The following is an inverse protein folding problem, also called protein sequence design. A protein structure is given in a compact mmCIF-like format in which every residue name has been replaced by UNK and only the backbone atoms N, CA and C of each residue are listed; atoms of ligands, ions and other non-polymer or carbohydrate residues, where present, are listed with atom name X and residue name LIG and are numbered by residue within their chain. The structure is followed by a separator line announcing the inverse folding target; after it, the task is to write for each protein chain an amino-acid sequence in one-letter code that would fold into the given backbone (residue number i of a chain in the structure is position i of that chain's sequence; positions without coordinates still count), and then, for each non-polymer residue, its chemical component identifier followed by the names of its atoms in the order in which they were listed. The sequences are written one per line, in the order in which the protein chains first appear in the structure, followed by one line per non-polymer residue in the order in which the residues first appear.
data_IF_344262739102
#
_entry.id   IF_344262739102
#
_cell.length_a   1.000
_cell.length_b   1.000
_cell.length_c   1.000
_cell.angle_alpha   90.00
_cell.angle_beta   90.00
_cell.angle_gamma   90.00
#
_symmetry.space_group_name_H-M   'P 1'
#
loop_
_entity.id
_entity.type
_entity.pdbx_description
1 polymer ?
#
# COMPACT_ATOMS: atom_id res chain seq x y z
N UNK A 1 -10.21 -13.33 9.62
CA UNK A 1 -9.50 -12.23 9.03
C UNK A 1 -8.02 -12.68 8.27
N UNK A 2 -7.80 -12.83 7.14
CA UNK A 2 -6.21 -12.95 6.75
C UNK A 2 -5.34 -11.79 5.99
N UNK A 3 -4.54 -11.76 6.42
CA UNK A 3 -3.71 -10.92 5.91
C UNK A 3 -3.07 -11.15 4.59
N UNK A 4 -2.48 -10.11 3.58
CA UNK A 4 -1.95 -10.55 2.69
C UNK A 4 -0.41 -10.37 2.92
N UNK A 5 0.23 -10.87 2.23
CA UNK A 5 2.21 -10.14 1.74
C UNK A 5 1.68 -9.96 0.26
N UNK A 6 2.56 -8.82 0.22
CA UNK A 6 2.43 -8.06 -1.30
C UNK A 6 3.65 -7.77 -1.42
N UNK A 7 4.38 -7.18 -2.53
CA UNK A 7 5.37 -6.56 -3.00
C UNK A 7 5.03 -5.50 -3.72
N UNK A 8 5.57 -4.33 -3.19
CA UNK A 8 5.41 -2.96 -4.21
C UNK A 8 5.85 -3.03 -5.24
N UNK A 9 5.10 -2.54 -6.48
CA UNK A 9 5.45 -2.48 -8.06
C UNK A 9 5.73 -1.58 -8.20
N UNK A 10 5.25 -0.49 -8.03
CA UNK A 10 5.48 0.85 -7.81
C UNK A 10 4.50 2.04 -7.31
N UNK A 11 4.90 3.30 -6.93
CA UNK A 11 4.68 4.65 -6.47
C UNK A 11 4.00 5.34 -7.56
N UNK A 12 2.83 5.82 -7.50
CA UNK A 12 2.09 6.60 -8.18
C UNK A 12 1.43 7.96 -7.86
N UNK A 13 1.47 8.88 -8.72
CA UNK A 13 0.76 9.95 -8.47
C UNK A 13 1.42 10.90 -7.01
N UNK A 14 2.54 10.91 -7.10
CA UNK A 14 3.00 11.35 -5.92
C UNK A 14 2.71 10.72 -4.31
N UNK A 15 2.70 9.77 -4.65
CA UNK A 15 1.86 8.60 -3.20
C UNK A 15 0.57 8.64 -2.98
N UNK A 16 -0.07 8.95 -4.23
CA UNK A 16 -1.83 8.87 -3.87
C UNK A 16 -2.21 7.49 -4.41
N UNK A 17 -1.47 6.89 -5.13
CA UNK A 17 -1.75 5.71 -5.60
C UNK A 17 -0.30 4.64 -5.57
N UNK A 18 -0.74 3.01 -5.13
CA UNK A 18 0.35 2.14 -5.04
C UNK A 18 -0.12 0.84 -5.80
N UNK A 19 0.83 0.64 -6.96
CA UNK A 19 0.79 -0.70 -7.66
C UNK A 19 1.67 -1.73 -7.26
N UNK A 20 0.75 -2.93 -6.59
CA UNK A 20 1.31 -4.23 -6.49
C UNK A 20 1.62 -4.75 -7.25
N UNK A 21 2.61 -5.94 -6.77
CA UNK A 21 3.45 -7.13 -7.39
C UNK A 21 2.26 -8.00 -8.61
N UNK A 22 0.87 -8.16 -7.97
CA UNK A 22 -0.35 -8.58 -8.46
C UNK A 22 -0.98 -7.72 -9.41
N UNK A 23 -0.26 -6.78 -9.81
CA UNK A 23 -1.25 -5.56 -10.61
C UNK A 23 -2.09 -4.77 -9.98
N UNK A 24 -2.58 -5.27 -8.61
CA UNK A 24 -3.44 -4.70 -8.24
C UNK A 24 -3.15 -2.78 -7.92
N UNK A 25 -4.22 -2.30 -8.12
CA UNK A 25 -4.38 -0.91 -7.68
C UNK A 25 -4.63 -0.36 -6.50
N UNK A 26 -4.12 0.49 -5.61
CA UNK A 26 -4.50 1.18 -4.25
C UNK A 26 -4.39 2.45 -4.28
N UNK A 27 -5.74 3.05 -3.83
CA UNK A 27 -5.82 4.77 -3.45
C UNK A 27 -5.66 5.04 -2.17
N UNK A 28 -4.44 5.66 -2.06
CA UNK A 28 -3.46 6.00 -0.77
C UNK A 28 -4.32 7.59 -0.13
N UNK A 29 -4.79 7.81 0.90
CA UNK A 29 -5.57 8.68 1.59
C UNK A 29 -4.67 9.74 1.53
N UNK A 30 -4.99 11.24 1.70
CA UNK A 30 -4.19 12.41 1.11
C UNK A 30 -3.49 12.52 2.28
N UNK A 31 -3.85 11.98 3.47
CA UNK A 31 -2.80 12.36 4.94
C UNK A 31 -1.60 11.62 4.67
N UNK A 32 -2.25 10.51 3.67
CA UNK A 32 -0.62 9.48 3.98
C UNK A 32 -0.01 9.30 2.85
N UNK A 33 -0.09 10.05 1.80
CA UNK A 33 0.60 10.29 0.39
C UNK A 33 2.46 10.91 0.79
N UNK A 34 2.25 11.56 2.15
CA UNK A 34 3.60 12.13 2.07
C UNK A 34 4.48 10.54 2.84
N UNK A 35 3.23 9.56 2.97
CA UNK A 35 4.72 8.45 3.66
C UNK A 35 4.89 7.61 2.75
N UNK A 36 3.75 7.13 1.77
CA UNK A 36 3.81 6.18 0.44
C UNK A 36 5.17 6.68 -0.51
N UNK A 37 5.30 8.13 -0.58
CA UNK A 37 5.55 8.70 -1.67
C UNK A 37 7.42 8.39 -1.51
N UNK A 38 7.94 8.20 -0.64
CA UNK A 38 9.08 7.84 0.22
C UNK A 38 9.07 6.09 0.00
N UNK A 39 8.43 5.70 -0.18
CA UNK A 39 8.16 3.54 -0.42
C UNK A 39 9.21 3.46 -1.69
N UNK A 40 9.61 1.98 -1.94
CA UNK A 40 10.44 1.80 -2.80
C UNK A 40 10.29 0.67 -3.27
N UNK A 41 10.06 0.65 -4.89
CA UNK A 41 9.82 -0.84 -5.61
C UNK A 41 10.34 -1.94 -4.61
N UNK A 42 9.90 -3.29 -4.64
CA UNK A 42 10.26 -3.90 -4.58
C UNK A 42 9.86 -4.19 -2.71
N UNK A 43 10.18 -2.98 -1.95
CA UNK A 43 9.40 -3.10 -0.15
C UNK A 43 7.94 -4.41 -0.56
N UNK A 44 8.79 -5.11 0.87
CA UNK A 44 7.45 -6.28 1.06
C UNK A 44 6.25 -5.11 2.04
N UNK A 45 5.30 -5.79 1.78
CA UNK A 45 4.09 -4.95 2.01
C UNK A 45 2.93 -6.12 2.86
N UNK A 46 2.63 -5.21 4.01
CA UNK A 46 1.60 -6.24 5.03
C UNK A 46 0.28 -5.99 4.13
N UNK A 47 -0.98 -6.64 4.12
CA UNK A 47 -1.91 -5.51 3.56
C UNK A 47 -3.33 -6.85 4.09
N UNK A 48 -3.64 -5.97 5.36
CA UNK A 48 -4.76 -5.87 6.59
C UNK A 48 -5.87 -5.52 5.72
N UNK A 49 -7.23 -6.67 5.42
CA UNK A 49 -8.41 -6.23 4.64
C UNK A 49 -9.86 -5.86 5.93
N UNK A 50 -10.06 -4.60 6.03
CA UNK A 50 -10.79 -4.35 7.25
C UNK A 50 -12.29 -3.99 6.00
N UNK A 51 -12.42 -3.78 5.08
CA UNK A 51 -13.94 -4.07 4.75
C UNK A 51 -13.86 -4.57 2.88
N UNK A 52 -15.03 -3.62 2.28
CA UNK A 52 -15.29 -3.89 1.11
C UNK A 52 -14.00 -2.89 0.08
N UNK A 53 -12.68 -3.71 -0.11
CA UNK A 53 -11.86 -3.02 -0.39
C UNK A 53 -10.87 -1.96 -0.28
N UNK A 54 -11.32 -2.33 1.26
CA UNK A 54 -10.34 -0.98 2.42
C UNK A 54 -9.45 -1.63 2.99
N UNK A 55 -8.29 -1.19 3.28
CA UNK A 55 -7.62 -2.22 4.01
C UNK A 55 -6.46 -1.20 4.23
N UNK A 56 -5.43 -1.59 5.61
CA UNK A 56 -4.36 -0.98 6.01
C UNK A 56 -3.40 -1.83 5.45
N UNK A 57 -2.66 -1.17 4.92
CA UNK A 57 -0.94 -1.87 4.43
C UNK A 57 -0.05 -1.31 4.92
N UNK A 58 1.20 -1.94 5.31
CA UNK A 58 2.09 -1.53 6.25
C UNK A 58 3.57 -1.92 5.15
N UNK A 59 4.07 -1.32 5.01
CA UNK A 59 5.85 -1.33 4.99
C UNK A 59 6.67 -1.82 5.55
N UNK A 60 6.61 -3.39 5.56
CA UNK A 60 7.68 -4.24 6.00
C UNK A 60 9.03 -3.76 6.25
N UNK A 61 9.26 -3.30 4.91
CA UNK A 61 11.15 -2.88 5.28
C UNK A 61 11.50 -1.47 5.28
N UNK A 62 10.45 -0.79 5.85
CA UNK A 62 11.16 0.68 6.03
C UNK A 62 11.45 0.35 7.78
N UNK A 63 12.53 1.63 8.29
CA UNK A 63 12.93 1.31 9.83
C UNK A 63 12.03 1.27 10.84
N UNK A 64 11.22 2.22 10.23
CA UNK A 64 9.85 1.91 11.43
C UNK A 64 9.00 1.86 10.26
N UNK A 65 7.67 0.90 10.91
CA UNK A 65 6.57 -0.32 9.56
C UNK A 65 6.06 1.04 9.73
N UNK A 66 5.76 1.72 8.30
CA UNK A 66 4.83 2.65 7.77
C UNK A 66 3.34 1.86 7.47
N UNK A 67 2.36 2.29 8.42
CA UNK A 67 1.03 1.64 8.02
C UNK A 67 0.03 2.64 7.43
N UNK A 68 -0.16 2.63 6.40
CA UNK A 68 -1.58 3.70 5.51
C UNK A 68 -2.74 3.25 5.32
N UNK A 69 -3.82 3.51 5.36
CA UNK A 69 -5.12 3.41 5.02
C UNK A 69 -5.33 2.97 3.62
N UNK A 70 -5.63 2.37 2.48
CA UNK A 70 -6.02 2.72 1.45
C UNK A 70 -6.88 1.82 1.10
N UNK A 71 -7.88 2.36 -0.80
CA UNK A 71 -9.19 1.54 -1.22
C UNK A 71 -8.44 0.35 -2.18
N UNK A 72 -8.72 -0.18 -2.53
CA UNK A 72 -8.42 -1.22 -3.88
C UNK A 72 -9.22 -0.39 -5.32
N UNK A 73 -8.79 0.08 -6.44
CA UNK A 73 -8.92 0.65 -7.09
C UNK A 73 -9.00 -0.33 -8.17
N UNK A 74 -8.20 -1.12 -8.37
CA UNK A 74 -7.82 -1.92 -9.01
C UNK A 74 -7.89 -3.17 -9.09
N UNK A 75 -7.78 -4.47 -9.75
CA UNK A 75 -7.54 -6.09 -10.03
C UNK A 75 -8.21 -6.70 -8.45
#
# INVERSE_FOLDING_TARGET
MEDENASLLRVRLDGRELELGDLSRWEVGPGDSTITVLWLPTNRLKIEHTGAGDAWITNLDTATPDKVRARKIFG
#
